data_IF_484447483600
#
_entry.id   IF_484447483600
#
_cell.length_a   1.000
_cell.length_b   1.000
_cell.length_c   1.000
_cell.angle_alpha   90.00
_cell.angle_beta   90.00
_cell.angle_gamma   90.00
#
_symmetry.space_group_name_H-M   'P 1'
#
loop_
_entity.id
_entity.type
_entity.pdbx_description
1 polymer ?
#
# COMPACT_ATOMS: atom_id res chain seq x y z
N UNK A 1 5.83 -17.61 16.86
CA UNK A 1 6.28 -16.27 15.77
C UNK A 1 5.59 -16.66 14.20
N UNK A 2 4.94 -16.17 13.82
CA UNK A 2 5.26 -15.99 11.84
C UNK A 2 6.17 -15.03 11.42
N UNK A 3 6.74 -15.68 10.32
CA UNK A 3 7.52 -15.03 9.42
C UNK A 3 6.64 -13.43 8.99
N UNK A 4 8.23 -12.64 8.45
CA UNK A 4 6.82 -11.59 7.63
C UNK A 4 6.26 -12.15 6.77
N UNK A 5 5.03 -11.12 6.31
CA UNK A 5 4.45 -11.29 5.09
C UNK A 5 5.45 -10.63 3.81
N UNK A 6 6.24 -11.31 2.95
CA UNK A 6 6.48 -11.09 1.84
C UNK A 6 5.40 -11.02 0.42
N UNK A 7 5.22 -10.43 -0.25
CA UNK A 7 4.97 -10.30 -1.54
C UNK A 7 5.62 -9.51 -2.38
N UNK A 8 6.09 -10.34 -3.44
CA UNK A 8 6.99 -9.30 -4.88
C UNK A 8 6.34 -10.06 -6.15
N UNK A 9 5.21 -9.47 -6.88
CA UNK A 9 4.86 -9.60 -7.95
C UNK A 9 4.39 -8.06 -9.03
N UNK A 10 4.86 -8.78 -10.49
CA UNK A 10 3.80 -8.05 -11.31
C UNK A 10 3.27 -8.30 -11.74
N UNK A 11 2.59 -7.39 -12.15
CA UNK A 11 0.93 -6.55 -12.51
C UNK A 11 0.67 -6.08 -13.47
N UNK A 12 -0.53 -5.88 -14.32
CA UNK A 12 -0.47 -4.59 -15.67
C UNK A 12 -0.60 -3.21 -14.89
N UNK A 13 0.33 -2.90 -15.70
CA UNK A 13 1.00 -1.12 -15.19
C UNK A 13 2.32 -1.32 -14.15
N UNK A 14 2.38 -2.43 -14.06
CA UNK A 14 3.76 -2.08 -12.70
C UNK A 14 3.84 -3.64 -11.86
N UNK A 15 4.37 -3.19 -10.75
CA UNK A 15 4.71 -4.12 -9.68
C UNK A 15 4.34 -3.64 -8.48
N UNK A 16 3.86 -4.99 -7.64
CA UNK A 16 3.37 -4.70 -6.36
C UNK A 16 4.60 -5.57 -5.16
N UNK A 17 4.79 -4.60 -4.48
CA UNK A 17 5.47 -5.17 -3.17
C UNK A 17 4.84 -5.12 -1.62
N UNK A 18 4.79 -5.79 -1.30
CA UNK A 18 3.85 -6.16 0.18
C UNK A 18 5.14 -6.51 0.98
N UNK A 19 5.26 -5.96 2.11
CA UNK A 19 5.79 -5.92 3.23
C UNK A 19 5.14 -6.00 4.90
N UNK A 20 4.73 -6.74 5.34
CA UNK A 20 4.24 -7.06 6.91
C UNK A 20 4.94 -7.82 7.76
N UNK A 21 5.21 -7.12 8.83
CA UNK A 21 5.45 -8.11 9.97
C UNK A 21 4.96 -7.74 11.73
N UNK A 22 5.20 -8.47 12.21
CA UNK A 22 4.57 -8.41 13.79
C UNK A 22 5.18 -7.58 14.60
N UNK A 23 4.41 -6.41 15.44
CA UNK A 23 5.76 -5.39 15.68
C UNK A 23 4.75 -5.01 16.24
N UNK A 24 4.19 -5.18 18.19
CA UNK A 24 3.86 -4.54 18.70
C UNK A 24 4.19 -3.12 19.25
N UNK A 25 5.14 -2.18 18.77
CA UNK A 25 5.52 -0.82 18.89
C UNK A 25 4.48 -0.40 18.03
N UNK A 26 4.11 -1.11 16.90
CA UNK A 26 2.91 -0.28 15.72
C UNK A 26 1.61 -0.58 15.65
N UNK A 27 0.72 0.80 15.57
CA UNK A 27 -0.80 0.40 16.12
C UNK A 27 -0.95 -0.60 15.02
N UNK A 28 -2.20 -1.66 15.91
CA UNK A 28 -2.57 -2.72 15.02
C UNK A 28 -1.78 -3.87 15.26
N UNK A 29 -0.51 -3.76 15.79
CA UNK A 29 0.69 -4.96 16.11
C UNK A 29 1.72 -5.54 14.73
N UNK A 30 1.27 -4.34 13.95
CA UNK A 30 2.36 -4.66 12.56
C UNK A 30 2.88 -3.32 12.38
N UNK A 31 4.04 -3.12 11.92
CA UNK A 31 4.69 -3.16 11.23
C UNK A 31 4.56 -3.24 9.71
N UNK A 32 4.33 -2.21 8.64
CA UNK A 32 4.04 -2.75 7.40
C UNK A 32 4.17 -1.80 5.83
N UNK A 33 5.04 -1.76 5.11
CA UNK A 33 4.85 -0.50 3.36
C UNK A 33 4.05 -1.80 2.62
N UNK A 34 2.92 -1.40 1.91
CA UNK A 34 2.72 -2.23 0.60
C UNK A 34 3.03 -0.74 -0.29
N UNK A 35 3.72 -1.75 -1.97
CA UNK A 35 3.43 -0.67 -2.58
C UNK A 35 3.35 -0.97 -4.54
N UNK A 36 2.88 0.22 -4.66
CA UNK A 36 2.46 -0.37 -6.36
C UNK A 36 2.91 0.62 -6.79
N UNK A 37 3.86 0.64 -7.80
CA UNK A 37 4.68 0.91 -9.08
C UNK A 37 5.03 0.96 -10.30
N UNK A 38 5.28 1.51 -11.16
CA UNK A 38 5.94 1.76 -12.22
C UNK A 38 7.34 1.85 -12.93
N UNK A 39 7.69 0.36 -13.70
CA UNK A 39 9.60 0.83 -13.22
C UNK A 39 10.09 1.47 -13.80
N UNK A 40 9.35 2.66 -14.57
CA UNK A 40 10.26 3.69 -15.26
C UNK A 40 9.36 4.92 -14.71
N UNK A 41 8.55 5.01 -13.92
CA UNK A 41 7.93 6.14 -13.40
C UNK A 41 7.57 6.48 -11.82
N UNK A 42 7.96 5.55 -11.54
CA UNK A 42 8.25 4.90 -10.31
C UNK A 42 6.82 4.77 -8.67
N UNK A 43 6.83 5.43 -7.82
CA UNK A 43 5.77 4.91 -7.06
C UNK A 43 4.53 5.97 -7.84
N UNK A 44 3.58 4.83 -6.91
CA UNK A 44 2.04 5.40 -7.77
C UNK A 44 1.31 5.24 -6.86
N UNK A 45 1.33 4.06 -5.52
CA UNK A 45 0.77 4.43 -4.27
C UNK A 45 1.34 3.47 -3.41
N UNK A 46 1.26 3.84 -2.53
CA UNK A 46 1.90 3.27 -0.98
C UNK A 46 1.03 3.36 0.17
N UNK A 47 0.88 2.29 0.79
CA UNK A 47 0.06 2.47 2.24
C UNK A 47 1.53 1.68 3.04
N UNK A 48 1.86 2.54 4.37
CA UNK A 48 2.74 2.11 5.54
C UNK A 48 2.26 2.94 6.45
N UNK A 49 2.94 2.64 7.70
CA UNK A 49 2.65 3.00 8.98
C UNK A 49 3.97 3.54 9.74
N UNK A 50 4.55 4.25 8.80
CA UNK A 50 6.80 4.32 9.02
C UNK A 50 6.57 5.61 10.44
N UNK A 51 5.55 6.21 10.50
CA UNK A 51 5.91 7.64 10.95
C UNK A 51 4.52 7.58 11.31
N UNK A 52 4.75 8.70 12.57
CA UNK A 52 3.04 9.53 12.42
C UNK A 52 3.12 10.90 11.88
N UNK A 53 1.84 11.18 11.48
CA UNK A 53 1.69 12.45 10.97
C UNK A 53 0.33 12.92 12.06
N UNK A 54 1.03 14.51 11.97
CA UNK A 54 -0.59 15.06 12.93
C UNK A 54 -1.73 15.29 12.72
N UNK A 55 -2.09 15.20 11.30
CA UNK A 55 -3.07 15.07 10.57
C UNK A 55 -3.60 13.77 10.01
N UNK A 56 -3.21 12.82 9.84
CA UNK A 56 -3.70 11.85 8.92
C UNK A 56 -3.13 10.78 9.97
N UNK A 57 -2.68 10.27 10.77
CA UNK A 57 -2.22 9.29 12.06
C UNK A 57 -1.20 8.63 11.62
N UNK A 58 -1.37 7.50 12.03
CA UNK A 58 -0.33 6.31 11.82
C UNK A 58 -0.42 5.83 10.48
N UNK A 59 -1.67 5.82 9.71
CA UNK A 59 -2.11 4.82 8.64
C UNK A 59 -1.66 5.46 7.28
N UNK A 60 -0.95 5.53 6.79
CA UNK A 60 -0.99 6.71 5.53
C UNK A 60 -0.85 5.90 4.13
N UNK A 61 -1.61 7.01 3.34
CA UNK A 61 -2.24 5.58 2.03
C UNK A 61 -1.40 7.24 1.52
N UNK A 62 -0.66 7.01 0.40
CA UNK A 62 0.45 7.65 -0.22
C UNK A 62 0.07 8.11 -2.02
N UNK A 63 -0.26 8.62 -2.65
CA UNK A 63 -0.68 8.75 -4.20
C UNK A 63 0.02 9.79 -4.81
N UNK A 64 0.62 9.17 -5.81
CA UNK A 64 1.44 10.01 -7.11
C UNK A 64 0.56 11.40 -7.20
N UNK A 65 -0.79 11.50 -7.72
CA UNK A 65 -1.56 12.09 -8.02
C UNK A 65 -2.48 12.30 -7.09
N UNK A 66 -2.40 13.61 -6.09
CA UNK A 66 -3.44 13.64 -4.91
C UNK A 66 -2.65 14.48 -3.88
N UNK A 67 -3.57 14.23 -2.58
CA UNK A 67 -2.91 14.62 -1.24
C UNK A 67 -2.89 12.86 -0.90
N UNK A 68 -1.84 12.99 0.27
CA UNK A 68 -1.96 11.88 1.00
C UNK A 68 -2.74 12.04 1.83
N UNK A 69 -3.23 10.64 2.09
CA UNK A 69 -4.57 11.06 3.32
C UNK A 69 -4.37 9.36 4.72
N UNK A 70 -5.04 9.40 5.86
CA UNK A 70 -5.19 8.97 6.80
C UNK A 70 -6.41 7.63 6.09
N UNK A 71 -5.92 6.39 6.71
CA UNK A 71 -6.48 5.53 6.13
C UNK A 71 -6.95 4.35 7.37
N UNK A 72 -8.10 3.69 7.48
CA UNK A 72 -8.55 2.94 8.48
C UNK A 72 -8.21 1.62 8.47
N UNK A 73 -7.55 1.39 9.74
CA UNK A 73 -6.49 0.01 9.75
C UNK A 73 -7.47 -1.10 10.86
N UNK A 74 -8.21 -2.20 10.47
CA UNK A 74 -9.11 -2.81 11.17
C UNK A 74 -8.00 -4.11 11.22
N UNK A 75 -7.35 -4.71 10.57
CA UNK A 75 -6.44 -5.77 10.04
C UNK A 75 -5.45 -5.76 9.35
N UNK A 76 -4.22 -6.62 9.01
CA UNK A 76 -3.63 -6.68 8.01
C UNK A 76 -3.78 -7.54 7.23
N UNK A 77 -5.00 -8.39 7.09
CA UNK A 77 -5.10 -8.89 6.03
C UNK A 77 -6.44 -8.14 5.10
N UNK A 78 -7.38 -7.13 5.83
CA UNK A 78 -8.65 -6.31 4.99
C UNK A 78 -7.47 -5.09 4.84
N UNK A 79 -6.19 -4.82 5.51
CA UNK A 79 -5.92 -3.80 5.08
C UNK A 79 -5.02 -4.20 3.46
N UNK A 80 -4.31 -5.39 3.21
CA UNK A 80 -3.64 -6.36 2.03
C UNK A 80 -4.74 -6.05 1.03
N UNK A 81 -5.90 -6.68 1.65
CA UNK A 81 -7.17 -6.68 0.69
C UNK A 81 -7.42 -5.35 -0.19
N UNK A 82 -7.81 -4.53 0.59
CA UNK A 82 -7.93 -2.98 0.13
C UNK A 82 -6.89 -2.56 -0.80
N UNK A 83 -5.79 -2.41 -0.17
CA UNK A 83 -4.35 -2.53 -1.26
C UNK A 83 -4.64 -2.97 -2.42
N UNK A 84 -4.91 -4.22 -2.68
CA UNK A 84 -4.91 -4.79 -4.28
C UNK A 84 -5.97 -4.52 -4.84
N UNK A 85 -6.76 -4.63 -4.32
CA UNK A 85 -8.00 -3.94 -4.76
C UNK A 85 -8.34 -2.94 -5.36
N UNK A 86 -7.35 -1.39 -4.61
CA UNK A 86 -7.21 -0.37 -4.98
C UNK A 86 -6.14 -0.33 -6.53
N UNK A 87 -5.20 -1.10 -5.91
CA UNK A 87 -4.13 -1.14 -7.18
C UNK A 87 -4.70 -1.54 -8.83
N UNK A 88 -5.96 -2.47 -8.36
CA UNK A 88 -6.49 -3.29 -9.69
C UNK A 88 -7.58 -2.46 -10.49
N UNK A 89 -7.81 -1.06 -9.21
CA UNK A 89 -8.49 0.00 -9.91
C UNK A 89 -7.81 1.53 -10.49
N UNK A 90 -6.62 1.20 -10.38
CA UNK A 90 -5.44 2.05 -10.70
C UNK A 90 -5.32 1.38 -12.48
N UNK A 91 -5.04 0.21 -12.52
CA UNK A 91 -4.52 -0.53 -13.48
C UNK A 91 -5.37 -0.72 -14.63
N UNK A 92 -6.10 -0.69 -14.32
CA UNK A 92 -7.87 -1.09 -15.12
C UNK A 92 -8.01 0.13 -15.82
N UNK A 93 -8.10 1.41 -14.84
CA UNK A 93 -8.25 3.01 -15.54
C UNK A 93 -6.90 3.16 -16.53
N UNK A 94 -5.16 2.49 -16.07
CA UNK A 94 -4.68 3.19 -16.97
C UNK A 94 -4.90 2.46 -18.26
N UNK A 95 -5.04 1.62 -18.36
CA UNK A 95 -5.61 0.08 -19.26
C UNK A 95 -6.27 1.07 -20.25
N UNK A 96 -7.47 1.70 -19.81
CA UNK A 96 -8.77 2.10 -20.50
C UNK A 96 -8.46 3.51 -21.18
N UNK A 97 -7.53 4.59 -20.23
CA UNK A 97 -7.42 5.63 -21.35
C UNK A 97 -6.19 5.68 -22.56
N UNK A 98 -5.31 4.61 -22.49
CA UNK A 98 -5.01 4.29 -23.67
C UNK A 98 -5.27 3.73 -25.33
N UNK A 99 -6.79 3.40 -24.99
CA UNK A 99 -7.33 2.66 -26.30
C UNK A 99 -8.01 4.49 -27.17
#
# INVERSE_FOLDING_TARGET
MGGPLELNRAVPGGRVEIFAIEDHEYPGDWFYRFQYYEVEDGEILRYDNAHADEDLGRHHRHVRFGEDSGIEFQNITAHIARFLQEVAHISDVDDTNHD
#
